data_IF_025446038078
#
_entry.id   IF_025446038078
#
_cell.length_a   1.000
_cell.length_b   1.000
_cell.length_c   1.000
_cell.angle_alpha   90.00
_cell.angle_beta   90.00
_cell.angle_gamma   90.00
#
_symmetry.space_group_name_H-M   'P 1'
#
loop_
_entity.id
_entity.type
_entity.pdbx_description
1 polymer ?
#
# COMPACT_ATOMS: atom_id res chain seq x y z
N UNK A 1 -1.01 17.44 2.65
CA UNK A 1 -0.93 16.15 4.02
C UNK A 1 0.14 15.57 3.42
N UNK A 2 0.87 15.54 4.62
CA UNK A 2 2.16 14.63 4.32
C UNK A 2 2.05 13.65 5.38
N UNK A 3 2.00 12.23 4.75
CA UNK A 3 3.07 11.01 5.59
C UNK A 3 4.28 10.55 6.31
N UNK A 4 4.59 10.65 7.47
CA UNK A 4 5.61 10.39 7.83
C UNK A 4 6.60 9.35 7.68
N UNK A 5 7.70 8.98 7.88
CA UNK A 5 8.55 8.35 7.73
C UNK A 5 7.83 6.80 8.29
N UNK A 6 7.42 6.51 9.51
CA UNK A 6 6.77 5.14 10.05
C UNK A 6 5.66 4.88 9.26
N UNK A 7 5.25 5.54 8.42
CA UNK A 7 3.68 5.62 7.88
C UNK A 7 4.17 5.07 6.19
N UNK A 8 4.95 5.96 5.85
CA UNK A 8 5.77 5.26 4.53
C UNK A 8 6.17 4.04 4.71
N UNK A 9 7.24 3.86 5.69
CA UNK A 9 7.67 2.31 5.88
C UNK A 9 6.25 1.18 5.93
N UNK A 10 4.98 1.57 6.87
CA UNK A 10 4.27 0.84 6.97
C UNK A 10 3.61 0.72 5.57
N UNK A 11 3.18 1.45 4.86
CA UNK A 11 2.64 1.49 3.90
C UNK A 11 3.25 0.53 2.72
N UNK A 12 4.70 0.82 2.67
CA UNK A 12 5.83 0.17 1.41
C UNK A 12 5.75 -1.22 1.63
N UNK A 13 5.91 -1.70 3.07
CA UNK A 13 5.79 -2.91 4.11
C UNK A 13 4.64 -3.94 3.69
N UNK A 14 3.26 -3.24 3.92
CA UNK A 14 2.59 -4.09 3.70
C UNK A 14 2.29 -4.11 1.81
N UNK A 15 2.54 -3.27 0.91
CA UNK A 15 2.57 -3.56 -0.17
C UNK A 15 3.70 -4.41 -1.02
N UNK A 16 4.97 -4.35 -0.45
CA UNK A 16 6.03 -4.98 -0.93
C UNK A 16 5.77 -6.98 -0.24
N UNK A 17 4.76 -6.75 0.94
CA UNK A 17 4.65 -8.33 1.37
C UNK A 17 3.51 -8.61 0.40
N UNK A 18 2.57 -7.89 -0.28
CA UNK A 18 1.85 -8.71 -1.30
C UNK A 18 2.22 -9.17 -2.30
N UNK A 19 2.74 -7.85 -3.08
CA UNK A 19 3.69 -8.40 -4.15
C UNK A 19 4.33 -9.61 -4.53
N UNK A 20 5.03 -10.23 -3.18
CA UNK A 20 6.01 -10.98 -2.83
C UNK A 20 5.11 -12.59 -2.47
N UNK A 21 3.79 -12.60 -2.34
CA UNK A 21 3.53 -13.62 -1.51
C UNK A 21 3.97 -15.16 -2.72
N UNK A 22 3.77 -14.92 -3.83
CA UNK A 22 3.53 -15.78 -4.63
C UNK A 22 5.18 -16.06 -5.04
N UNK A 23 6.26 -15.88 -4.48
CA UNK A 23 7.59 -15.51 -5.08
C UNK A 23 8.22 -14.79 -6.17
N UNK A 24 7.62 -14.47 -7.18
CA UNK A 24 8.07 -14.07 -8.13
C UNK A 24 7.20 -12.11 -8.46
N UNK A 25 8.10 -11.60 -8.92
CA UNK A 25 7.66 -10.05 -9.26
C UNK A 25 6.93 -9.89 -9.97
N UNK A 26 6.00 -9.77 -11.02
CA UNK A 26 5.59 -9.40 -12.27
C UNK A 26 6.03 -7.86 -12.42
N UNK A 27 5.84 -7.88 -13.53
CA UNK A 27 5.77 -6.47 -13.86
C UNK A 27 4.86 -5.08 -13.69
N UNK A 28 3.56 -5.72 -13.57
CA UNK A 28 2.66 -5.27 -13.28
C UNK A 28 2.56 -4.39 -11.70
N UNK A 29 3.52 -5.57 -10.71
CA UNK A 29 3.65 -5.01 -9.18
C UNK A 29 5.07 -4.10 -8.75
N UNK A 30 5.83 -4.65 -10.50
CA UNK A 30 6.70 -3.41 -10.02
C UNK A 30 6.34 -2.15 -10.54
N UNK A 31 5.26 -1.73 -11.18
CA UNK A 31 4.47 -0.42 -11.78
C UNK A 31 3.74 0.24 -10.34
N UNK A 32 3.23 -0.55 -10.14
CA UNK A 32 2.68 -0.52 -8.94
C UNK A 32 3.22 0.25 -7.47
N UNK A 33 4.26 -0.26 -7.29
CA UNK A 33 5.69 0.12 -6.66
C UNK A 33 5.99 1.61 -7.09
N UNK A 34 6.35 1.57 -8.44
CA UNK A 34 6.57 3.10 -9.06
C UNK A 34 5.74 4.00 -8.81
N UNK A 35 4.44 3.31 -9.09
CA UNK A 35 3.44 4.91 -8.98
C UNK A 35 3.38 4.79 -7.49
N UNK A 36 3.59 4.56 -6.36
CA UNK A 36 3.45 4.55 -5.26
C UNK A 36 4.67 5.37 -4.69
N UNK A 37 5.85 5.19 -5.05
CA UNK A 37 7.35 6.24 -4.93
C UNK A 37 6.72 7.36 -5.29
N UNK A 38 6.35 7.38 -6.75
CA UNK A 38 6.31 8.74 -7.08
C UNK A 38 5.34 9.37 -6.37
N UNK A 39 3.93 8.96 -6.13
CA UNK A 39 2.48 9.68 -4.91
C UNK A 39 3.48 10.26 -3.03
N UNK A 40 3.68 8.68 -2.80
CA UNK A 40 4.56 8.80 -1.29
C UNK A 40 5.75 9.67 -1.13
N UNK A 41 6.51 9.88 -2.80
CA UNK A 41 8.04 10.53 -2.58
C UNK A 41 9.04 9.65 -1.53
N UNK A 42 9.13 8.72 -2.00
CA UNK A 42 9.80 7.71 -1.02
C UNK A 42 10.83 7.06 -2.76
N UNK A 43 11.86 6.22 -2.36
CA UNK A 43 12.91 5.75 -2.90
C UNK A 43 13.01 3.77 -2.55
N UNK A 44 14.24 3.21 -3.42
CA UNK A 44 14.59 2.16 -3.17
C UNK A 44 14.96 1.44 -1.42
N UNK A 45 15.99 3.07 -0.78
CA UNK A 45 16.11 2.30 0.31
C UNK A 45 15.21 2.29 1.21
N UNK A 46 14.17 2.76 0.99
CA UNK A 46 13.09 3.06 2.24
C UNK A 46 11.54 1.40 1.75
N UNK A 47 12.48 0.87 0.46
CA UNK A 47 11.71 -0.14 0.64
C UNK A 47 12.47 -1.57 1.17
N UNK A 48 13.73 -0.96 0.93
CA UNK A 48 14.92 -2.17 2.17
C UNK A 48 14.34 -1.87 3.13
N UNK A 49 14.07 -1.02 3.71
CA UNK A 49 14.27 -0.43 5.06
C UNK A 49 12.89 -1.17 5.83
N UNK A 50 11.28 -0.82 4.76
CA UNK A 50 10.38 -1.65 5.12
C UNK A 50 10.55 -3.18 5.19
N UNK A 51 10.65 -3.91 4.10
CA UNK A 51 11.61 -5.11 4.67
C UNK A 51 11.44 -5.53 6.05
N UNK A 52 12.71 -4.61 6.83
CA UNK A 52 12.93 -4.82 8.64
C UNK A 52 12.64 -4.66 9.21
N UNK A 53 10.99 -4.19 8.77
CA UNK A 53 9.88 -4.35 10.11
C UNK A 53 9.43 -5.46 10.36
N UNK A 54 8.71 -5.43 11.29
CA UNK A 54 7.83 -6.95 11.81
C UNK A 54 6.53 -6.56 11.04
N UNK A 55 5.77 -7.50 10.33
CA UNK A 55 4.41 -7.25 9.63
C UNK A 55 3.47 -6.74 11.22
N UNK A 56 4.09 -7.25 12.40
CA UNK A 56 2.87 -6.28 13.58
C UNK A 56 3.47 -5.18 13.74
N UNK A 57 4.77 -4.42 13.33
CA UNK A 57 5.08 -3.11 13.46
C UNK A 57 4.25 -2.22 12.35
N UNK A 58 4.31 -2.81 11.61
CA UNK A 58 3.50 -2.63 9.98
C UNK A 58 2.56 -2.25 10.42
N UNK A 59 1.02 -3.44 11.29
CA UNK A 59 -0.14 -3.16 11.46
C UNK A 59 -0.37 -1.90 12.75
N UNK A 60 0.27 -2.17 13.91
CA UNK A 60 0.14 -1.36 14.36
C UNK A 60 0.55 0.48 14.27
N UNK A 61 1.42 0.75 13.00
CA UNK A 61 1.01 1.41 12.35
C UNK A 61 0.49 2.15 11.62
N UNK A 62 -0.14 1.20 10.65
CA UNK A 62 -0.98 1.60 9.45
C UNK A 62 -2.28 2.03 10.85
N UNK A 63 -2.70 1.23 11.93
CA UNK A 63 -4.06 1.15 13.00
C UNK A 63 -3.71 2.70 13.28
N UNK A 64 -2.57 3.36 13.86
CA UNK A 64 -2.35 4.75 14.50
C UNK A 64 -2.59 5.50 13.32
N UNK A 65 -2.33 5.22 12.02
CA UNK A 65 -2.39 6.78 11.45
C UNK A 65 -3.55 7.24 11.36
N UNK A 66 -3.94 8.70 11.55
CA UNK A 66 -5.41 9.58 11.27
C UNK A 66 -5.94 9.33 10.64
N UNK A 67 -7.31 9.15 10.80
CA UNK A 67 -8.47 8.96 9.87
C UNK A 67 -8.72 9.33 8.79
N UNK A 68 -8.09 10.76 8.50
CA UNK A 68 -7.98 11.46 6.81
C UNK A 68 -6.69 10.89 6.40
N UNK A 69 -5.63 10.76 6.90
CA UNK A 69 -4.75 9.80 6.29
C UNK A 69 -5.26 8.35 5.90
N UNK A 70 -5.80 7.36 6.40
CA UNK A 70 -6.36 6.30 6.11
C UNK A 70 -7.55 6.52 4.53
N UNK A 71 -7.81 7.63 4.90
CA UNK A 71 -8.98 7.88 3.92
C UNK A 71 -8.02 8.30 2.21
N UNK A 72 -6.94 9.01 2.47
CA UNK A 72 -6.25 9.24 1.80
C UNK A 72 -5.39 8.68 1.07
N UNK A 73 -5.04 7.51 2.17
CA UNK A 73 -4.58 5.81 1.19
C UNK A 73 -5.29 5.25 0.45
N UNK A 74 -6.78 5.14 1.19
CA UNK A 74 -7.48 4.50 0.67
C UNK A 74 -8.19 4.95 -1.02
N UNK A 75 -8.15 6.68 -1.08
CA UNK A 75 -8.69 6.70 -2.52
C UNK A 75 -7.40 7.07 -3.26
N UNK A 76 -6.62 6.72 -3.03
CA UNK A 76 -4.74 7.00 -3.48
C UNK A 76 -5.04 5.95 -4.47
N UNK A 77 -5.66 4.25 -3.46
CA UNK A 77 -5.11 2.85 -4.23
C UNK A 77 -6.27 2.73 -4.63
N UNK A 78 -7.55 3.15 -4.42
CA UNK A 78 -9.03 3.00 -5.42
C UNK A 78 -8.58 3.83 -7.09
N UNK A 79 -7.97 4.98 -6.60
CA UNK A 79 -7.63 5.36 -8.13
C UNK A 79 -6.39 4.98 -8.39
N UNK A 80 -5.85 4.28 -8.56
CA UNK A 80 -4.55 2.56 -8.65
C UNK A 80 -4.63 1.79 -9.54
N UNK A 81 -5.90 1.54 -8.77
CA UNK A 81 -7.09 0.18 -9.34
C UNK A 81 -7.82 0.43 -10.33
N UNK A 82 -8.60 1.79 -10.61
CA UNK A 82 -9.02 2.30 -11.75
C UNK A 82 -8.68 2.96 -12.89
N UNK A 83 -7.02 2.99 -12.86
CA UNK A 83 -5.98 3.41 -13.57
C UNK A 83 -5.67 2.44 -14.51
N UNK A 84 -6.72 2.09 -15.60
CA UNK A 84 -6.40 1.53 -16.54
C UNK A 84 -5.00 0.80 -17.00
N UNK A 85 -4.67 -0.36 -16.46
CA UNK A 85 -3.62 -1.38 -17.41
C UNK A 85 -2.28 -1.87 -16.34
N UNK A 86 -3.03 -3.15 -16.67
CA UNK A 86 -1.78 -4.52 -16.05
C UNK A 86 -1.82 -4.56 -14.71
N UNK A 87 -2.79 -4.56 -13.63
CA UNK A 87 -2.90 -5.16 -12.26
C UNK A 87 -3.64 -5.94 -12.02
N UNK A 88 -3.39 -7.22 -11.35
CA UNK A 88 -3.98 -8.36 -11.05
C UNK A 88 -5.09 -7.97 -9.93
N UNK A 89 -6.55 -9.14 -10.12
CA UNK A 89 -7.49 -8.56 -9.00
C UNK A 89 -6.91 -8.87 -7.87
N UNK A 90 -5.69 -10.13 -7.71
CA UNK A 90 -6.10 -10.65 -6.49
C UNK A 90 -5.23 -10.18 -5.48
N UNK A 91 -4.07 -9.30 -6.25
CA UNK A 91 -3.27 -8.83 -5.56
C UNK A 91 -3.87 -7.25 -4.87
N UNK A 92 -4.80 -6.59 -5.56
CA UNK A 92 -5.42 -5.93 -5.13
C UNK A 92 -6.02 -6.25 -3.82
N UNK A 93 -6.77 -7.05 -3.99
CA UNK A 93 -7.74 -7.81 -2.56
C UNK A 93 -7.19 -7.84 -1.64
N UNK A 94 -5.83 -8.25 -1.76
CA UNK A 94 -4.77 -8.45 -0.77
C UNK A 94 -4.21 -7.48 -0.13
N UNK A 95 -3.92 -6.45 -0.86
CA UNK A 95 -3.77 -5.34 -0.19
C UNK A 95 -5.10 -4.68 0.07
N UNK A 96 -6.29 -4.56 -0.29
CA UNK A 96 -7.43 -4.25 0.30
C UNK A 96 -7.34 -4.98 2.08
N UNK A 97 -7.57 -6.01 2.05
CA UNK A 97 -7.35 -6.64 3.24
C UNK A 97 -6.38 -6.41 4.31
N UNK A 98 -5.50 -6.23 3.85
CA UNK A 98 -4.25 -5.98 4.68
C UNK A 98 -4.90 -4.23 5.23
N UNK A 99 -5.30 -3.77 4.35
CA UNK A 99 -5.42 -2.38 4.99
C UNK A 99 -7.26 -2.05 5.60
N UNK A 100 -8.49 -2.94 5.06
CA UNK A 100 -9.41 -3.09 6.05
C UNK A 100 -8.59 -3.61 7.25
N UNK A 101 -8.17 -4.37 7.55
CA UNK A 101 -7.43 -4.67 9.01
C UNK A 101 -7.22 -3.99 9.94
N UNK A 102 -6.63 -2.97 9.02
CA UNK A 102 -5.85 -1.52 9.70
C UNK A 102 -6.72 -0.76 9.91
N UNK A 103 -8.48 -0.62 9.62
CA UNK A 103 -9.36 0.32 9.88
C UNK A 103 -9.17 1.22 8.76
N UNK A 104 -8.81 0.93 7.52
CA UNK A 104 -8.80 2.11 6.67
C UNK A 104 -9.67 1.57 5.78
N UNK A 105 -10.57 2.37 5.35
CA UNK A 105 -11.75 1.85 4.44
C UNK A 105 -11.96 2.41 3.34
N UNK A 106 -12.17 1.59 1.86
CA UNK A 106 -11.94 2.19 0.61
C UNK A 106 -13.54 2.38 0.26
N UNK A 107 -13.99 3.36 0.15
CA UNK A 107 -15.24 3.27 -0.21
C UNK A 107 -15.42 3.43 -1.89
N UNK A 108 -16.47 1.90 -1.59
CA UNK A 108 -16.41 1.19 -3.29
C UNK A 108 -17.27 2.45 -3.77
N UNK A 109 -17.19 3.58 -4.27
CA UNK A 109 -17.96 4.23 -4.68
C UNK A 109 -18.28 4.37 -6.47
N UNK A 110 -19.07 3.13 -6.69
CA UNK A 110 -19.59 2.66 -7.57
C UNK A 110 -20.95 2.85 -7.99
N UNK A 111 -21.44 3.94 -7.56
CA UNK A 111 -22.62 4.72 -7.72
C UNK A 111 -22.85 4.72 -9.32
#
# INVERSE_FOLDING_TARGET
MKYNLAEKLAIVKAIDEVIRVDGQVDPGEIELLKQLMMLLKFDRGLIEEARKITTKECMMILKGMPGNKKHALAVMLNEMANADGNFNEKEYQLIFNILMEAGIKVDDSAD
#
